data_IF_013238160587
#
_entry.id   IF_013238160587
#
_cell.length_a   1.000
_cell.length_b   1.000
_cell.length_c   1.000
_cell.angle_alpha   90.00
_cell.angle_beta   90.00
_cell.angle_gamma   90.00
#
_symmetry.space_group_name_H-M   'P 1'
#
loop_
_entity.id
_entity.type
_entity.pdbx_description
1 polymer ?
#
# COMPACT_ATOMS: atom_id res chain seq x y z
N UNK A 1 13.67 -24.43 -18.66
CA UNK A 1 14.87 -23.63 -18.05
C UNK A 1 13.71 -22.28 -17.62
N UNK A 2 13.48 -22.62 -15.83
CA UNK A 2 12.68 -21.44 -15.46
C UNK A 2 13.69 -20.21 -15.24
N UNK A 3 13.47 -19.24 -15.40
CA UNK A 3 14.43 -18.01 -14.91
C UNK A 3 14.82 -18.08 -13.30
N UNK A 4 16.02 -18.33 -12.91
CA UNK A 4 16.07 -18.42 -11.59
C UNK A 4 15.95 -16.80 -10.55
N UNK A 5 15.49 -15.71 -11.34
CA UNK A 5 15.60 -14.62 -11.09
C UNK A 5 13.69 -13.99 -11.08
N UNK A 6 13.18 -15.02 -10.94
CA UNK A 6 11.77 -14.94 -10.89
C UNK A 6 11.34 -14.10 -9.39
N UNK A 7 11.62 -12.77 -9.31
CA UNK A 7 11.01 -12.15 -8.25
C UNK A 7 9.38 -12.60 -6.96
N UNK A 8 10.16 -12.95 -6.35
CA UNK A 8 8.91 -14.21 -5.57
C UNK A 8 8.62 -13.36 -4.56
N UNK A 9 6.95 -13.01 -4.10
CA UNK A 9 6.60 -12.57 -3.01
C UNK A 9 7.42 -13.13 -1.74
N UNK A 10 8.16 -12.15 -0.87
CA UNK A 10 8.82 -12.60 0.67
C UNK A 10 7.74 -12.33 1.78
N UNK A 11 6.51 -12.74 1.43
CA UNK A 11 5.95 -12.12 2.76
C UNK A 11 4.94 -10.94 2.64
N UNK A 12 4.07 -10.82 3.82
CA UNK A 12 3.56 -9.87 3.82
C UNK A 12 4.00 -8.98 5.37
N UNK A 13 4.47 -7.57 5.29
CA UNK A 13 5.05 -6.89 6.81
C UNK A 13 3.99 -6.26 7.08
N UNK A 14 3.62 -6.16 7.93
CA UNK A 14 2.70 -5.46 9.11
C UNK A 14 3.26 -3.63 9.31
N UNK A 15 2.49 -3.32 8.77
CA UNK A 15 2.94 -1.30 8.64
C UNK A 15 1.84 -0.99 9.30
N UNK A 16 2.10 -0.02 10.56
CA UNK A 16 1.07 0.86 11.11
C UNK A 16 0.83 2.30 10.61
N UNK A 17 0.21 3.06 10.07
CA UNK A 17 -0.03 4.44 9.26
C UNK A 17 -0.79 4.95 9.97
N UNK A 18 -0.22 6.36 10.48
CA UNK A 18 -1.25 7.39 10.83
C UNK A 18 -1.93 8.16 9.73
N UNK A 19 -3.61 7.89 9.92
CA UNK A 19 -4.84 8.94 9.46
C UNK A 19 -4.82 9.75 10.31
N UNK A 20 -5.37 10.74 9.56
CA UNK A 20 -6.22 12.20 10.50
C UNK A 20 -6.52 11.52 11.59
N UNK A 21 -7.88 10.61 11.72
CA UNK A 21 -8.43 9.97 12.35
C UNK A 21 -7.86 8.94 13.21
N UNK A 22 -7.10 8.08 12.80
CA UNK A 22 -6.25 6.52 13.97
C UNK A 22 -5.45 6.30 13.16
N UNK A 23 -4.64 5.36 14.24
CA UNK A 23 -3.35 4.76 13.33
C UNK A 23 -4.20 3.16 12.97
N UNK A 24 -3.51 3.14 12.03
CA UNK A 24 -4.62 2.11 10.91
C UNK A 24 -3.40 0.50 10.54
N UNK A 25 -3.41 -0.22 10.87
CA UNK A 25 -2.61 -1.35 10.54
C UNK A 25 -2.92 -1.91 9.48
N UNK A 26 -1.87 -1.88 8.27
CA UNK A 26 -2.17 -2.28 7.16
C UNK A 26 -0.61 -3.83 7.23
N UNK A 27 -0.87 -4.51 5.92
CA UNK A 27 -0.26 -5.51 5.33
C UNK A 27 0.45 -4.95 4.23
N UNK A 28 1.79 -4.70 4.12
CA UNK A 28 2.16 -4.80 2.96
C UNK A 28 3.03 -5.96 2.54
N UNK A 29 2.89 -5.93 1.12
CA UNK A 29 3.43 -7.51 0.52
C UNK A 29 5.02 -6.93 0.12
N UNK A 30 5.77 -7.68 0.93
CA UNK A 30 7.27 -7.43 0.39
C UNK A 30 7.65 -8.49 -0.83
N UNK A 31 8.64 -8.30 -1.79
CA UNK A 31 9.14 -9.34 -2.33
C UNK A 31 10.87 -9.46 -1.78
N UNK A 32 10.95 -10.64 -2.68
CA UNK A 32 12.48 -11.14 -2.53
C UNK A 32 13.58 -10.10 -2.59
N UNK A 33 13.49 -9.35 -3.45
CA UNK A 33 14.74 -8.98 -4.61
C UNK A 33 14.13 -7.44 -3.71
N UNK A 34 13.25 -6.68 -3.03
CA UNK A 34 12.80 -5.25 -2.79
C UNK A 34 12.91 -4.31 -3.07
N UNK A 35 12.59 -4.71 -4.46
CA UNK A 35 12.08 -3.85 -5.73
C UNK A 35 10.79 -3.61 -6.08
N UNK A 36 9.59 -4.36 -4.92
CA UNK A 36 7.80 -3.71 -4.90
C UNK A 36 8.08 -1.95 -3.95
N UNK A 37 7.80 -1.52 -5.08
CA UNK A 37 7.71 -0.35 -4.14
C UNK A 37 5.95 0.07 -4.15
N UNK A 38 5.51 0.50 -3.65
CA UNK A 38 3.89 0.82 -2.88
C UNK A 38 3.93 2.09 -3.49
N UNK A 39 2.70 2.07 -4.04
CA UNK A 39 2.59 3.47 -5.05
C UNK A 39 2.09 4.22 -3.64
N UNK A 40 0.91 3.81 -3.16
CA UNK A 40 -0.04 4.18 -2.39
C UNK A 40 0.56 5.11 -0.69
N UNK A 41 1.02 4.44 -1.05
CA UNK A 41 1.87 4.27 0.85
C UNK A 41 3.88 4.41 0.78
N UNK A 42 4.82 5.15 0.28
CA UNK A 42 5.70 5.29 -0.17
C UNK A 42 6.87 4.36 1.33
N UNK A 43 7.85 3.75 1.08
CA UNK A 43 8.52 2.78 1.67
C UNK A 43 8.69 4.66 3.08
N UNK A 44 8.88 3.40 4.24
CA UNK A 44 9.16 4.58 5.47
C UNK A 44 8.72 5.76 5.80
N UNK A 45 7.03 5.75 4.70
CA UNK A 45 6.36 6.95 4.85
C UNK A 45 5.10 6.36 6.14
N UNK A 46 4.87 7.11 7.31
CA UNK A 46 4.01 6.16 8.44
C UNK A 46 2.71 7.49 8.39
N UNK A 47 2.24 8.58 7.85
CA UNK A 47 1.77 9.35 7.75
C UNK A 47 0.87 9.50 6.14
N UNK A 48 -0.40 9.30 5.99
CA UNK A 48 -1.52 9.35 4.75
C UNK A 48 -2.41 10.58 5.01
N UNK A 49 -2.41 11.21 5.75
CA UNK A 49 -3.56 12.49 6.16
C UNK A 49 -3.81 12.85 5.13
N UNK A 50 -2.94 13.10 3.90
CA UNK A 50 -3.07 14.11 2.60
C UNK A 50 -3.72 13.33 1.81
N UNK A 51 -3.48 11.91 1.77
CA UNK A 51 -3.86 10.98 0.60
C UNK A 51 -5.04 10.29 1.34
N UNK A 52 -5.30 10.15 2.23
CA UNK A 52 -6.52 9.67 3.19
C UNK A 52 -8.01 10.53 1.95
N UNK A 53 -8.29 11.52 1.84
CA UNK A 53 -9.29 12.44 1.74
C UNK A 53 -9.21 12.19 0.23
N UNK A 54 -8.35 11.93 -0.63
CA UNK A 54 -8.14 11.48 -1.95
C UNK A 54 -8.59 9.89 -2.62
N UNK A 55 -8.43 9.41 -1.55
CA UNK A 55 -8.90 7.72 -1.18
C UNK A 55 -10.23 7.91 -1.31
N UNK A 56 -10.82 8.31 -1.19
CA UNK A 56 -11.99 8.48 -0.24
C UNK A 56 -12.99 9.51 -0.83
N UNK A 57 -12.99 10.81 -1.97
CA UNK A 57 -12.98 10.69 -3.06
C UNK A 57 -13.09 9.94 -4.02
N UNK A 58 -12.11 8.96 -4.24
CA UNK A 58 -12.02 7.69 -5.71
C UNK A 58 -13.59 7.05 -5.03
N UNK A 59 -13.64 6.54 -3.95
CA UNK A 59 -14.25 5.76 -3.43
C UNK A 59 -16.06 6.34 -3.91
N UNK A 60 -15.78 7.44 -3.27
CA UNK A 60 -17.34 8.33 -3.40
C UNK A 60 -17.31 8.39 -4.85
N UNK A 61 -16.72 8.59 -5.98
CA UNK A 61 -16.90 8.39 -7.24
C UNK A 61 -16.82 7.15 -7.91
N UNK A 62 -16.57 6.15 -7.62
CA UNK A 62 -17.14 4.96 -7.85
C UNK A 62 -18.48 4.50 -7.57
N UNK A 63 -18.81 4.69 -6.50
CA UNK A 63 -20.17 4.36 -6.23
C UNK A 63 -21.08 5.57 -6.87
N UNK A 64 -21.10 6.68 -8.22
CA UNK A 64 -21.47 6.91 -8.60
C UNK A 64 -21.99 6.83 -10.29
N UNK A 65 -21.38 5.56 -10.27
CA UNK A 65 -22.15 5.15 -11.86
C UNK A 65 -23.19 4.05 -11.41
N UNK A 66 -24.37 4.56 -10.97
CA UNK A 66 -25.42 3.80 -11.61
C UNK A 66 -26.23 4.55 -12.11
#
# INVERSE_FOLDING_TARGET
MIPDSANTRNGKKQKTIRSKYEEIPIEVQQDRDGTFETQIVKKRQEDISSIEVKIISMYAKVLTTR
#
